data_IF_652931717856
#
_entry.id   IF_652931717856
#
_cell.length_a   1.000
_cell.length_b   1.000
_cell.length_c   1.000
_cell.angle_alpha   90.00
_cell.angle_beta   90.00
_cell.angle_gamma   90.00
#
_symmetry.space_group_name_H-M   'P 1'
#
loop_
_entity.id
_entity.type
_entity.pdbx_description
1 polymer ?
#
# COMPACT_ATOMS: atom_id res chain seq x y z
N UNK A 1 -24.63 -4.35 -2.21
CA UNK A 1 -23.59 -3.10 -2.22
C UNK A 1 -22.33 -3.41 -2.73
N UNK A 2 -21.91 -2.53 -4.02
CA UNK A 2 -21.05 -2.67 -4.97
C UNK A 2 -19.53 -2.83 -4.03
N UNK A 3 -18.63 -3.83 -4.53
CA UNK A 3 -17.61 -4.08 -3.72
C UNK A 3 -16.77 -2.41 -3.65
N UNK A 4 -16.81 -1.54 -4.73
CA UNK A 4 -16.23 -0.01 -4.44
C UNK A 4 -16.77 0.63 -3.56
N UNK A 5 -18.21 0.56 -3.17
CA UNK A 5 -19.39 1.16 -2.39
C UNK A 5 -18.70 1.09 -0.69
N UNK A 6 -18.75 -0.56 -0.44
CA UNK A 6 -18.39 -1.26 0.67
C UNK A 6 -16.63 -0.54 1.07
N UNK A 7 -15.62 -0.32 0.30
CA UNK A 7 -14.35 0.17 0.23
C UNK A 7 -14.55 1.61 0.67
N UNK A 8 -15.51 2.18 -0.01
CA UNK A 8 -15.61 3.82 0.24
C UNK A 8 -16.06 4.01 1.31
N UNK A 9 -16.98 3.12 1.93
CA UNK A 9 -17.88 3.54 3.30
C UNK A 9 -16.76 3.02 4.30
N UNK A 10 -16.19 2.22 4.41
CA UNK A 10 -14.83 1.94 5.23
C UNK A 10 -13.86 3.11 5.02
N UNK A 11 -13.43 4.04 4.57
CA UNK A 11 -12.32 4.95 4.69
C UNK A 11 -12.98 6.34 4.65
N UNK A 12 -14.17 6.03 4.15
CA UNK A 12 -15.34 7.81 4.62
C UNK A 12 -15.29 7.67 6.13
N UNK A 13 -14.75 7.05 6.80
CA UNK A 13 -15.38 6.74 8.12
C UNK A 13 -14.66 7.66 8.78
N UNK A 14 -14.81 9.20 9.52
CA UNK A 14 -13.48 9.81 10.13
C UNK A 14 -12.58 8.81 11.41
N UNK A 15 -13.58 8.25 11.89
CA UNK A 15 -12.81 6.84 13.03
C UNK A 15 -11.41 6.17 12.84
N UNK A 16 -11.64 5.69 10.94
CA UNK A 16 -11.36 5.04 10.63
C UNK A 16 -9.74 5.55 10.40
N UNK A 17 -10.11 6.92 9.48
CA UNK A 17 -8.90 7.46 9.70
C UNK A 17 -8.16 7.73 10.47
N UNK A 18 -8.33 8.26 12.17
CA UNK A 18 -7.65 8.24 12.89
C UNK A 18 -7.14 7.15 13.52
N UNK A 19 -7.79 6.09 13.57
CA UNK A 19 -7.04 5.00 13.84
C UNK A 19 -6.04 4.28 12.94
N UNK A 20 -6.65 4.41 11.66
CA UNK A 20 -5.24 4.04 10.47
C UNK A 20 -3.92 5.13 11.25
N UNK A 21 -4.20 5.78 11.60
CA UNK A 21 -2.77 6.96 11.71
C UNK A 21 -2.41 6.31 12.91
N UNK A 22 -3.07 6.48 13.58
CA UNK A 22 -2.35 6.09 15.28
C UNK A 22 -2.25 4.45 15.18
N UNK A 23 -2.45 3.66 14.51
CA UNK A 23 -1.71 2.29 14.01
C UNK A 23 -0.38 2.72 13.17
N UNK A 24 0.14 3.45 13.08
CA UNK A 24 1.24 3.63 12.34
C UNK A 24 2.30 4.49 13.54
N UNK A 25 1.78 5.25 14.37
CA UNK A 25 2.60 6.02 15.63
C UNK A 25 2.28 4.91 17.00
N UNK A 26 2.00 3.94 16.65
CA UNK A 26 1.67 2.58 17.63
C UNK A 26 2.67 1.76 17.86
N UNK A 27 3.02 0.81 18.99
CA UNK A 27 3.69 -0.01 19.54
C UNK A 27 3.22 -1.23 18.88
N UNK A 28 2.50 -1.64 17.87
CA UNK A 28 1.39 -2.95 18.12
C UNK A 28 1.95 -3.33 16.61
N UNK A 29 1.75 -4.86 16.14
CA UNK A 29 2.79 -5.60 15.01
C UNK A 29 1.87 -4.55 13.56
N UNK A 30 1.18 -4.25 13.63
CA UNK A 30 0.84 -3.11 12.43
C UNK A 30 2.08 -1.99 12.01
N UNK A 31 2.38 -1.62 12.99
CA UNK A 31 3.50 -0.37 13.30
C UNK A 31 4.81 -1.07 12.45
N UNK A 32 5.13 -2.52 12.62
CA UNK A 32 6.45 -2.82 12.30
C UNK A 32 5.57 -3.51 10.39
N UNK A 33 4.75 -3.33 9.70
CA UNK A 33 4.16 -3.32 8.41
C UNK A 33 4.46 -2.13 8.19
N UNK A 34 4.07 -0.92 8.55
CA UNK A 34 4.53 0.24 8.01
C UNK A 34 6.16 0.54 8.11
N UNK A 35 6.64 0.55 9.04
CA UNK A 35 8.00 0.90 9.09
C UNK A 35 9.06 0.08 8.56
N UNK A 36 8.67 -1.38 7.74
CA UNK A 36 9.38 -2.12 6.54
C UNK A 36 9.23 -1.67 5.63
N UNK A 37 7.57 -1.34 5.69
CA UNK A 37 7.54 -0.36 3.82
C UNK A 37 8.24 0.89 3.81
N UNK A 38 8.52 1.76 4.90
CA UNK A 38 9.05 2.86 4.63
C UNK A 38 10.41 2.73 4.12
N UNK A 39 11.21 1.84 4.96
CA UNK A 39 12.56 1.54 5.32
C UNK A 39 13.23 1.01 3.77
N UNK A 40 11.97 0.29 3.08
CA UNK A 40 12.33 -0.27 1.32
C UNK A 40 12.06 0.91 0.66
N UNK A 41 11.09 1.87 0.88
CA UNK A 41 10.75 2.95 0.10
C UNK A 41 12.31 3.69 0.38
N UNK A 42 12.60 4.10 1.40
CA UNK A 42 13.87 5.06 1.32
C UNK A 42 14.94 4.56 0.56
N UNK A 43 15.34 3.30 0.51
CA UNK A 43 16.57 2.28 -0.43
C UNK A 43 16.47 2.42 -1.40
N UNK A 44 14.82 2.29 -1.87
CA UNK A 44 14.68 2.12 -3.65
C UNK A 44 14.92 3.72 -4.39
N UNK A 45 14.55 4.88 -2.96
CA UNK A 45 14.73 6.25 -3.92
C UNK A 45 16.00 6.49 -3.45
N UNK A 46 17.18 6.06 -2.56
CA UNK A 46 18.74 6.42 -2.69
C UNK A 46 18.95 7.09 -3.56
N UNK A 47 19.09 6.62 -4.89
CA UNK A 47 19.72 7.18 -6.06
C UNK A 47 18.92 7.91 -6.83
N UNK A 48 17.81 8.51 -6.30
CA UNK A 48 16.62 9.37 -7.34
C UNK A 48 17.38 10.94 -6.69
N UNK A 49 17.40 11.44 -8.01
CA UNK A 49 17.89 12.82 -7.50
C UNK A 49 16.98 14.18 -7.71
N UNK A 50 15.67 13.54 -6.62
CA UNK A 50 14.13 14.67 -6.76
C UNK A 50 13.67 14.85 -7.60
N UNK A 51 12.85 15.48 -7.65
CA UNK A 51 12.01 15.81 -8.85
C UNK A 51 10.62 16.10 -8.64
N UNK A 52 9.18 15.87 -9.64
CA UNK A 52 7.94 15.66 -8.88
C UNK A 52 7.41 14.77 -8.40
N UNK A 53 7.13 14.44 -7.25
CA UNK A 53 7.08 13.09 -6.92
C UNK A 53 5.29 13.31 -6.66
N UNK A 54 4.30 11.81 -7.29
CA UNK A 54 3.03 11.53 -6.13
C UNK A 54 3.21 10.64 -5.87
N UNK A 55 2.44 11.02 -4.56
CA UNK A 55 1.70 10.16 -3.41
C UNK A 55 0.60 9.54 -3.50
N UNK A 56 -0.31 8.41 -4.47
CA UNK A 56 -1.45 8.05 -4.87
C UNK A 56 -2.27 6.98 -3.64
N UNK A 57 -3.20 7.77 -3.04
CA UNK A 57 -3.19 7.23 -1.82
C UNK A 57 -3.11 6.94 -0.54
N UNK A 58 -2.36 8.42 -0.64
CA UNK A 58 -1.38 9.00 0.86
C UNK A 58 -2.13 8.95 2.08
N UNK A 59 -3.43 8.38 1.78
CA UNK A 59 -4.17 8.46 3.01
C UNK A 59 -4.00 9.60 4.11
N UNK A 60 -3.57 8.99 5.25
CA UNK A 60 -3.16 10.03 6.74
C UNK A 60 -1.93 11.09 6.38
N UNK A 61 -1.35 11.10 5.38
CA UNK A 61 -0.37 11.70 4.66
C UNK A 61 1.52 10.83 5.89
N UNK A 62 1.41 9.44 6.01
CA UNK A 62 2.26 9.69 6.53
C UNK A 62 4.12 9.21 5.79
N UNK A 63 3.31 8.94 4.31
CA UNK A 63 4.79 8.42 3.35
C UNK A 63 5.40 10.23 3.41
N UNK A 64 4.15 10.87 3.30
CA UNK A 64 4.31 12.19 2.62
C UNK A 64 5.23 13.08 4.15
N UNK A 65 4.99 13.11 5.19
CA UNK A 65 5.62 13.24 6.68
C UNK A 65 7.05 12.96 6.45
N UNK A 66 7.32 11.63 6.16
CA UNK A 66 8.40 11.03 6.24
C UNK A 66 9.27 11.34 5.48
N UNK A 67 9.33 11.27 3.90
CA UNK A 67 9.85 12.27 2.84
C UNK A 67 10.36 13.29 3.38
N UNK A 68 9.50 14.47 3.53
CA UNK A 68 9.58 15.91 4.02
C UNK A 68 10.63 15.73 5.24
N UNK A 69 10.87 14.62 6.52
CA UNK A 69 11.30 14.72 7.66
C UNK A 69 13.07 14.45 7.26
N UNK A 70 12.78 13.12 5.83
CA UNK A 70 14.07 12.41 5.46
C UNK A 70 14.99 12.78 4.77
N UNK A 71 13.97 14.09 3.42
CA UNK A 71 14.64 14.40 2.33
C UNK A 71 14.00 15.72 1.43
N UNK A 72 13.86 16.41 2.83
CA UNK A 72 13.89 18.12 2.74
C UNK A 72 14.05 18.64 1.54
N UNK A 73 13.16 19.05 0.55
CA UNK A 73 13.62 19.94 -0.07
C UNK A 73 13.76 18.85 -1.84
N UNK A 74 13.88 18.28 -1.43
CA UNK A 74 14.48 17.00 -2.80
C UNK A 74 12.99 16.80 -3.56
N UNK A 75 11.93 17.15 -3.03
CA UNK A 75 10.67 16.73 -3.92
C UNK A 75 9.73 17.45 -3.85
N UNK A 76 9.19 18.29 -5.14
CA UNK A 76 7.83 18.33 -5.28
C UNK A 76 6.60 17.58 -4.84
N UNK A 77 6.38 17.62 -3.86
CA UNK A 77 5.44 16.18 -3.23
C UNK A 77 4.06 16.68 -3.53
N UNK A 78 3.10 16.27 -4.72
CA UNK A 78 1.67 15.93 -4.92
C UNK A 78 1.01 14.39 -4.18
N UNK A 79 -0.03 14.68 -3.36
CA UNK A 79 -0.17 13.50 -2.72
C UNK A 79 -2.18 13.49 -2.88
N UNK A 80 -2.38 12.25 -3.14
CA UNK A 80 -3.98 12.34 -3.08
C UNK A 80 -4.61 10.86 -2.72
N UNK A 81 -5.76 11.40 -2.07
CA UNK A 81 -6.84 10.43 -1.62
C UNK A 81 -7.88 10.12 -1.81
N UNK A 82 -8.81 9.32 -2.13
CA UNK A 82 -10.10 9.05 -2.43
C UNK A 82 -10.77 9.94 -1.37
N UNK A 83 -10.47 9.51 -0.15
CA UNK A 83 -11.45 9.90 0.99
C UNK A 83 -10.75 11.54 1.47
N UNK A 84 -11.79 12.44 1.81
CA UNK A 84 -11.64 13.60 1.47
C UNK A 84 -10.90 13.97 3.64
N UNK A 85 -11.71 12.90 4.06
CA UNK A 85 -11.25 13.11 5.65
C UNK A 85 -9.96 12.28 6.01
N UNK A 86 -9.07 11.76 4.95
CA UNK A 86 -7.60 11.11 5.07
C UNK A 86 -7.00 12.89 4.44
N UNK A 87 -7.32 13.31 3.38
CA UNK A 87 -6.96 14.00 3.06
C UNK A 87 -6.68 15.65 4.25
N UNK A 88 -7.54 16.01 4.71
CA UNK A 88 -8.05 16.59 6.02
C UNK A 88 -6.60 16.41 7.28
N UNK A 89 -6.94 15.05 7.51
CA UNK A 89 -6.05 14.65 8.67
C UNK A 89 -4.52 14.76 7.78
N UNK A 90 -4.22 14.16 6.49
CA UNK A 90 -2.97 14.69 6.07
C UNK A 90 -2.46 16.19 6.04
N UNK A 91 -3.34 17.15 5.45
CA UNK A 91 -3.42 18.64 5.66
C UNK A 91 -2.72 19.06 7.03
N UNK A 92 -3.30 18.39 7.65
CA UNK A 92 -2.83 18.95 9.27
C UNK A 92 -1.62 18.46 9.83
N UNK A 93 -0.90 16.75 9.20
CA UNK A 93 0.03 16.70 9.61
C UNK A 93 1.32 17.03 8.38
N UNK A 94 1.33 18.03 7.66
CA UNK A 94 2.03 18.17 6.48
C UNK A 94 2.25 20.17 6.59
N UNK A 95 1.18 20.83 8.02
CA UNK A 95 1.30 21.63 7.84
C UNK A 95 1.82 22.94 8.15
N UNK A 96 3.16 22.39 8.49
CA UNK A 96 4.61 22.86 8.65
C UNK A 96 5.23 22.77 7.16
N UNK A 97 4.58 22.28 6.31
CA UNK A 97 6.08 22.06 4.94
C UNK A 97 5.54 22.98 3.74
N UNK A 98 6.39 23.54 3.20
CA UNK A 98 6.56 23.48 2.07
C UNK A 98 6.08 22.75 0.83
N UNK A 99 6.08 22.94 -0.62
CA UNK A 99 6.28 22.35 -1.68
C UNK A 99 5.46 21.14 -1.56
N UNK A 100 4.71 20.91 -1.02
CA UNK A 100 3.05 19.73 -0.79
C UNK A 100 1.67 20.19 -1.31
N UNK A 101 1.46 19.17 -2.30
CA UNK A 101 -0.04 19.45 -2.80
C UNK A 101 -0.83 19.11 -2.35
N UNK A 102 -2.21 19.04 -1.65
CA UNK A 102 -2.53 17.71 -1.38
C UNK A 102 -4.03 17.95 -2.44
N UNK A 103 -4.71 16.86 -2.27
CA UNK A 103 -6.46 16.96 -3.32
C UNK A 103 -7.09 15.61 -3.07
N UNK A 104 -8.19 15.39 -3.60
CA UNK A 104 -8.94 14.41 -3.32
C UNK A 104 -9.01 14.01 -4.60
N UNK A 105 -8.50 12.85 -4.92
CA UNK A 105 -8.50 12.27 -6.45
C UNK A 105 -8.76 10.39 -5.92
N UNK A 106 -9.12 9.94 -7.27
CA UNK A 106 -9.51 8.60 -7.18
C UNK A 106 -7.99 7.98 -8.16
N UNK A 107 -7.69 6.84 -7.91
CA UNK A 107 -6.36 6.73 -8.62
C UNK A 107 -6.32 5.73 -10.03
N UNK A 108 -8.23 5.35 -10.33
CA UNK A 108 -8.39 5.29 -11.77
C UNK A 108 -8.70 6.09 -12.53
N UNK A 109 -8.80 7.88 -11.84
CA UNK A 109 -8.93 8.81 -12.49
C UNK A 109 -8.29 9.98 -12.08
N UNK A 110 -7.13 10.08 -11.63
CA UNK A 110 -6.42 11.35 -11.37
C UNK A 110 -6.87 12.72 -12.41
N UNK A 111 -6.77 13.90 -11.87
CA UNK A 111 -6.37 15.05 -12.05
C UNK A 111 -5.68 15.59 -12.71
N UNK A 112 -4.78 15.00 -12.82
CA UNK A 112 -3.05 15.49 -13.24
C UNK A 112 -2.83 15.26 -14.86
N UNK A 113 -1.89 15.56 -15.36
CA UNK A 113 -1.19 15.92 -16.67
C UNK A 113 -0.90 14.98 -17.29
N UNK A 114 -0.78 14.53 -18.43
CA UNK A 114 0.27 13.19 -19.08
C UNK A 114 1.63 13.59 -18.42
N UNK A 115 2.36 12.25 -18.23
CA UNK A 115 4.00 12.64 -17.95
C UNK A 115 4.40 14.22 -16.91
N UNK A 116 3.70 14.04 -15.83
CA UNK A 116 3.89 15.40 -15.19
C UNK A 116 4.83 14.77 -14.00
N UNK A 117 5.24 13.81 -14.07
CA UNK A 117 5.76 12.79 -12.20
C UNK A 117 6.77 12.75 -12.78
N UNK A 118 7.95 12.72 -11.94
CA UNK A 118 8.73 11.73 -12.54
C UNK A 118 9.59 10.71 -11.10
N UNK A 119 8.37 10.32 -10.34
CA UNK A 119 8.08 8.94 -9.20
C UNK A 119 6.61 9.07 -8.76
N UNK A 120 6.19 8.14 -9.14
CA UNK A 120 5.36 7.48 -8.85
C UNK A 120 4.85 6.39 -7.37
N UNK A 121 4.33 6.77 -6.04
CA UNK A 121 4.35 6.03 -5.04
C UNK A 121 2.74 5.69 -5.26
N UNK A 122 2.67 4.04 -4.70
CA UNK A 122 1.42 3.55 -4.36
C UNK A 122 0.63 2.97 -3.71
N UNK A 123 1.14 3.25 -1.99
CA UNK A 123 1.34 2.41 -1.20
C UNK A 123 0.51 1.88 -0.55
N UNK A 124 -0.46 0.15 -0.54
CA UNK A 124 -1.76 -0.19 -0.09
C UNK A 124 -2.70 0.69 -0.55
N UNK A 125 -2.81 0.89 -1.89
CA UNK A 125 -3.98 1.23 -2.64
C UNK A 125 -4.38 0.04 -3.54
N UNK A 126 -3.86 -0.58 -4.07
CA UNK A 126 -3.87 -1.76 -5.58
C UNK A 126 -5.11 -2.75 -5.09
N UNK A 127 -4.82 -2.95 -3.58
CA UNK A 127 -5.71 -3.78 -3.04
C UNK A 127 -7.15 -3.49 -3.24
N UNK A 128 -7.36 -2.18 -2.81
CA UNK A 128 -8.65 -2.04 -2.99
C UNK A 128 -9.58 -1.43 -4.02
N UNK A 129 -8.51 -1.19 -5.33
CA UNK A 129 -8.79 -0.90 -6.49
C UNK A 129 -9.19 -1.56 -7.85
N UNK A 130 -9.55 -1.20 -8.70
CA UNK A 130 -9.58 -1.79 -10.44
C UNK A 130 -7.71 -2.40 -10.77
N UNK A 131 -6.82 -2.85 -10.30
CA UNK A 131 -5.87 -2.91 -10.55
C UNK A 131 -5.02 -2.30 -11.84
N UNK A 132 -5.83 -2.92 -12.99
CA UNK A 132 -5.51 -2.34 -14.46
C UNK A 132 -5.78 -1.13 -14.54
N UNK A 133 -6.43 -0.35 -14.45
CA UNK A 133 -6.99 0.78 -14.27
C UNK A 133 -5.95 1.97 -13.59
N UNK A 134 -5.80 1.18 -12.55
CA UNK A 134 -5.28 1.87 -11.74
C UNK A 134 -3.48 2.20 -12.36
N UNK A 135 -3.35 1.23 -12.56
CA UNK A 135 -1.98 0.99 -13.29
C UNK A 135 -1.90 1.46 -14.62
N UNK A 136 -2.93 1.80 -15.37
CA UNK A 136 -3.13 2.36 -16.37
C UNK A 136 -2.95 4.05 -16.49
N UNK A 137 -3.49 4.45 -14.97
CA UNK A 137 -3.35 5.58 -15.11
C UNK A 137 -2.71 6.30 -14.26
N UNK A 138 -1.62 5.34 -13.77
CA UNK A 138 -0.02 5.51 -12.92
C UNK A 138 0.88 5.93 -14.31
N UNK A 139 0.65 4.64 -15.57
CA UNK A 139 1.54 5.14 -16.85
C UNK A 139 0.97 6.38 -17.16
N UNK A 140 0.05 6.80 -17.66
CA UNK A 140 -0.12 8.02 -18.00
C UNK A 140 0.43 9.04 -17.47
N UNK A 141 0.32 9.13 -16.15
CA UNK A 141 0.83 10.64 -15.29
C UNK A 141 2.28 10.24 -15.22
N UNK A 142 2.86 9.30 -14.95
CA UNK A 142 4.19 9.11 -15.01
C UNK A 142 5.30 9.77 -16.14
N UNK A 143 6.47 10.26 -16.27
CA UNK A 143 7.69 10.48 -17.56
C UNK A 143 8.10 9.32 -17.73
N UNK A 144 8.75 9.60 -19.33
CA UNK A 144 9.07 7.92 -19.80
C UNK A 144 10.45 8.02 -18.74
N UNK A 145 10.73 7.24 -18.47
CA UNK A 145 12.07 6.79 -17.77
C UNK A 145 11.62 7.05 -15.83
N UNK A 146 10.91 7.26 -15.77
CA UNK A 146 9.97 8.08 -14.51
C UNK A 146 10.42 6.55 -13.47
N UNK A 147 10.17 6.75 -12.13
CA UNK A 147 10.16 5.45 -11.59
C UNK A 147 8.51 5.57 -10.76
N UNK A 148 8.46 4.42 -11.01
CA UNK A 148 7.08 3.47 -10.34
C UNK A 148 7.18 2.44 -9.10
N UNK A 149 6.91 2.70 -7.86
CA UNK A 149 6.88 1.51 -6.91
C UNK A 149 5.66 1.88 -6.00
N UNK A 150 5.21 0.09 -6.06
CA UNK A 150 3.86 -0.13 -5.87
C UNK A 150 4.01 -1.64 -5.09
N UNK A 151 2.60 -1.35 -3.99
CA UNK A 151 2.79 -2.05 -3.19
C UNK A 151 1.57 -3.25 -3.17
N UNK A 152 1.49 -4.32 -2.57
CA UNK A 152 0.61 -5.28 -2.57
C UNK A 152 0.77 -6.48 -1.56
N UNK A 153 -0.34 -6.97 -1.28
CA UNK A 153 -0.17 -8.22 -0.14
C UNK A 153 -0.05 -9.08 -0.76
N UNK A 154 0.69 -10.14 -0.23
CA UNK A 154 1.39 -11.44 -0.56
C UNK A 154 0.25 -12.26 -0.30
N UNK A 155 -0.57 -13.19 -1.84
CA UNK A 155 -1.33 -14.07 -1.41
C UNK A 155 -1.14 -15.42 -0.81
N UNK A 156 0.63 -15.90 -0.89
CA UNK A 156 1.18 -17.04 -0.62
C UNK A 156 2.02 -16.78 0.69
N UNK A 157 1.80 -15.67 1.27
CA UNK A 157 2.21 -15.79 2.82
C UNK A 157 1.62 -16.73 3.93
N UNK A 158 2.09 -17.23 5.28
CA UNK A 158 1.58 -17.92 5.69
C UNK A 158 0.49 -17.38 6.82
N UNK A 159 1.34 -15.63 6.84
CA UNK A 159 0.01 -14.70 7.99
C UNK A 159 -1.71 -14.63 7.05
N UNK A 160 -1.48 -15.31 5.75
CA UNK A 160 -2.82 -14.58 4.60
C UNK A 160 -3.30 -16.47 4.67
N UNK A 161 -2.70 -16.96 4.00
CA UNK A 161 -3.00 -18.72 4.33
C UNK A 161 -3.89 -18.95 5.51
N UNK A 162 -2.63 -18.99 6.83
CA UNK A 162 -3.71 -18.80 7.88
C UNK A 162 -5.24 -17.97 8.12
N UNK A 163 -5.25 -16.61 7.78
CA UNK A 163 -6.18 -15.73 8.05
C UNK A 163 -7.61 -16.89 6.98
N UNK A 164 -6.93 -17.07 5.51
CA UNK A 164 -8.03 -17.63 4.54
C UNK A 164 -8.83 -18.93 5.30
N UNK A 165 -7.74 -20.07 5.70
CA UNK A 165 -7.86 -21.57 6.00
C UNK A 165 -8.38 -21.64 7.07
N UNK A 166 -7.92 -20.61 8.44
CA UNK A 166 -8.10 -21.16 9.63
C UNK A 166 -9.13 -20.23 10.41
N UNK A 167 -8.57 -18.66 10.00
CA UNK A 167 -9.38 -17.56 10.91
C UNK A 167 -10.21 -16.95 10.79
N UNK A 168 -10.50 -16.70 9.53
CA UNK A 168 -11.84 -16.17 8.85
C UNK A 168 -13.26 -17.44 8.93
N UNK A 169 -12.77 -18.62 8.53
CA UNK A 169 -13.48 -19.68 8.82
C UNK A 169 -13.69 -20.23 10.03
N UNK A 170 -13.22 -19.98 10.95
CA UNK A 170 -13.36 -20.01 12.20
C UNK A 170 -14.29 -18.71 12.73
N UNK A 171 -14.00 -17.82 12.47
CA UNK A 171 -15.09 -16.86 13.24
C UNK A 171 -16.27 -16.87 12.34
N UNK A 172 -16.49 -17.20 11.23
CA UNK A 172 -17.41 -17.52 10.54
C UNK A 172 -18.31 -19.11 11.14
N UNK A 173 -17.59 -19.80 11.69
CA UNK A 173 -18.25 -21.22 12.15
C UNK A 173 -18.71 -20.61 13.64
N UNK A 174 -18.34 -19.41 14.33
CA UNK A 174 -18.19 -19.22 15.64
C UNK A 174 -19.92 -18.00 15.09
N UNK A 175 -19.82 -17.10 14.38
CA UNK A 175 -21.21 -16.39 13.71
C UNK A 175 -22.42 -17.13 13.83
N UNK A 176 -22.07 -18.36 13.19
CA UNK A 176 -23.44 -19.24 13.27
C UNK A 176 -23.74 -19.95 14.12
N UNK A 177 -22.58 -20.59 14.91
CA UNK A 177 -23.29 -20.78 16.45
C UNK A 177 -23.75 -20.14 17.15
N UNK A 178 -23.58 -18.85 17.66
CA UNK A 178 -23.93 -17.67 18.15
C UNK A 178 -25.38 -17.00 18.02
N UNK A 179 -25.30 -17.50 16.58
CA UNK A 179 -27.04 -17.51 16.10
C UNK A 179 -28.05 -18.79 16.20
N UNK A 180 -27.50 -19.56 16.75
CA UNK A 180 -28.15 -20.99 16.88
C UNK A 180 -28.32 -20.81 18.33
N UNK A 181 -27.54 -19.99 19.08
CA UNK A 181 -27.95 -19.59 20.68
C UNK A 181 -28.75 -18.86 21.01
N UNK A 182 -29.00 -18.09 19.79
CA UNK A 182 -30.00 -16.93 20.41
C UNK A 182 -29.32 -15.55 20.38
N UNK A 183 -27.95 -15.56 20.31
CA UNK A 183 -27.73 -14.06 19.92
C UNK A 183 -27.70 -12.73 19.14
N UNK A 184 -28.35 -12.06 19.67
CA UNK A 184 -28.57 -10.75 18.80
C UNK A 184 -27.69 -10.66 17.31
N UNK A 185 -28.19 -10.40 15.85
CA UNK A 185 -26.90 -10.19 14.77
C UNK A 185 -26.13 -9.17 15.16
N UNK A 186 -26.49 -8.17 15.74
CA UNK A 186 -25.51 -6.99 15.97
C UNK A 186 -24.54 -7.56 16.86
N UNK A 187 -24.37 -8.58 17.44
CA UNK A 187 -23.46 -9.29 18.75
C UNK A 187 -22.69 -10.07 18.12
N UNK A 188 -23.19 -10.87 17.26
CA UNK A 188 -22.88 -12.08 16.58
C UNK A 188 -20.97 -11.69 15.95
N UNK A 189 -20.55 -12.44 15.98
CA UNK A 189 -19.10 -12.60 14.91
C UNK A 189 -19.49 -13.00 14.17
N UNK A 190 -19.25 -11.95 12.58
CA UNK A 190 -19.31 -11.91 11.47
C UNK A 190 -17.65 -11.28 10.73
N UNK A 191 -17.46 -11.85 9.78
CA UNK A 191 -16.70 -11.62 9.13
C UNK A 191 -16.82 -10.37 7.88
N UNK A 192 -15.86 -9.02 8.43
CA UNK A 192 -16.05 -8.37 7.50
C UNK A 192 -15.65 -7.85 6.26
N UNK A 193 -17.02 -7.73 5.21
CA UNK A 193 -16.46 -7.31 3.54
C UNK A 193 -15.57 -6.66 3.59
N UNK A 194 -13.77 -6.76 3.72
CA UNK A 194 -12.75 -5.70 3.45
C UNK A 194 -12.80 -5.56 2.29
N UNK A 195 -13.05 -6.29 1.29
CA UNK A 195 -13.21 -5.70 -0.26
C UNK A 195 -11.69 -6.20 -0.88
N UNK A 196 -10.63 -6.44 0.50
CA UNK A 196 -9.32 -6.18 0.08
C UNK A 196 -9.18 -7.65 -1.27
N UNK A 197 -8.45 -7.26 -1.96
CA UNK A 197 -7.93 -8.10 -3.04
C UNK A 197 -6.06 -8.85 -2.67
N UNK A 198 -5.64 -9.29 -2.62
CA UNK A 198 -4.23 -10.00 -3.07
C UNK A 198 -4.06 -10.92 -4.65
N UNK A 199 -2.97 -10.31 -5.32
CA UNK A 199 -2.53 -10.81 -6.21
C UNK A 199 -1.17 -11.13 -6.45
N UNK A 200 -0.45 -12.54 -6.82
CA UNK A 200 0.63 -12.90 -6.24
C UNK A 200 1.67 -11.69 -7.63
N UNK A 201 2.86 -11.51 -7.14
CA UNK A 201 3.82 -10.55 -7.91
C UNK A 201 4.15 -10.84 -9.29
N UNK A 202 4.36 -12.06 -9.39
CA UNK A 202 4.01 -12.55 -11.03
C UNK A 202 3.13 -11.98 -11.61
N UNK A 203 1.83 -11.91 -11.23
CA UNK A 203 0.80 -11.47 -12.14
C UNK A 203 0.85 -10.00 -11.92
N UNK A 204 1.16 -9.17 -10.77
CA UNK A 204 1.22 -7.73 -10.84
C UNK A 204 2.59 -7.56 -11.99
N UNK A 205 3.46 -8.20 -12.03
CA UNK A 205 4.80 -7.74 -12.66
C UNK A 205 3.84 -7.47 -14.30
N UNK A 206 3.30 -8.86 -14.48
CA UNK A 206 2.48 -8.72 -16.00
C UNK A 206 1.34 -7.74 -16.21
N UNK A 207 0.94 -7.42 -15.05
CA UNK A 207 -0.42 -5.95 -15.28
C UNK A 207 0.30 -4.74 -15.66
N UNK A 208 1.53 -5.05 -15.13
CA UNK A 208 2.66 -3.62 -14.51
C UNK A 208 2.95 -3.54 -16.32
N UNK A 209 3.74 -4.73 -17.14
CA UNK A 209 4.13 -4.87 -18.39
C UNK A 209 3.08 -4.16 -19.15
N UNK A 210 1.61 -4.87 -19.06
CA UNK A 210 0.35 -4.55 -19.98
C UNK A 210 0.20 -2.95 -20.30
N UNK A 211 0.37 -2.91 -18.80
CA UNK A 211 0.35 -0.86 -18.86
C UNK A 211 1.38 -0.15 -19.35
N UNK A 212 2.45 -0.83 -20.00
CA UNK A 212 3.71 0.39 -20.37
C UNK A 212 4.57 0.38 -19.37
N UNK A 213 4.58 -0.33 -17.72
CA UNK A 213 5.53 0.03 -17.02
C UNK A 213 6.66 -1.08 -17.19
N UNK A 214 7.60 -1.19 -17.03
CA UNK A 214 8.71 -2.25 -16.77
C UNK A 214 9.27 -2.35 -15.42
N UNK A 215 8.60 -4.03 -14.70
CA UNK A 215 9.22 -4.25 -13.51
C UNK A 215 10.39 -4.67 -13.12
N UNK A 216 10.88 -4.15 -12.50
CA UNK A 216 12.90 -4.25 -12.11
C UNK A 216 12.95 -4.99 -10.92
N UNK A 217 13.01 -4.68 -9.73
CA UNK A 217 13.12 -5.44 -8.41
C UNK A 217 11.77 -5.52 -7.66
N UNK A 218 11.53 -6.77 -6.58
CA UNK A 218 10.42 -7.27 -6.30
C UNK A 218 10.96 -7.48 -4.41
N UNK A 219 10.52 -6.81 -3.74
CA UNK A 219 10.97 -6.72 -2.24
C UNK A 219 9.73 -7.26 -1.45
N UNK A 220 10.29 -8.66 -0.48
CA UNK A 220 9.09 -8.34 0.23
C UNK A 220 9.28 -7.89 1.46
N UNK A 221 8.04 -7.69 1.93
CA UNK A 221 8.43 -7.00 3.66
C UNK A 221 7.62 -7.35 4.33
N UNK A 222 7.87 -6.75 5.79
CA UNK A 222 6.43 -7.60 7.43
C UNK A 222 7.25 -8.85 7.05
N UNK A 223 8.56 -9.67 7.37
CA UNK A 223 8.43 -10.86 7.51
C UNK A 223 8.58 -11.41 8.65
N UNK A 224 7.50 -12.64 8.74
CA UNK A 224 7.16 -12.77 9.52
C UNK A 224 6.42 -14.08 9.60
N UNK A 225 6.95 -14.89 10.83
CA UNK A 225 6.57 -16.58 10.73
C UNK A 225 5.87 -16.83 11.83
N UNK A 226 6.09 -15.74 12.83
CA UNK A 226 4.29 -15.88 13.89
C UNK A 226 3.24 -15.39 13.67
N UNK A 227 2.33 -16.47 13.50
CA UNK A 227 0.78 -16.44 13.11
C UNK A 227 0.38 -15.94 14.23
N UNK A 228 -1.35 -14.74 14.72
CA UNK A 228 -1.95 -14.78 15.54
C UNK A 228 -2.80 -16.09 16.04
N UNK A 229 -2.59 -15.90 17.46
CA UNK A 229 -2.23 -14.73 18.70
C UNK A 229 -0.74 -15.23 19.14
N UNK A 230 0.16 -16.04 18.64
CA UNK A 230 1.41 -16.20 18.89
C UNK A 230 2.04 -14.77 18.61
N UNK A 231 2.11 -14.22 17.98
CA UNK A 231 2.64 -12.75 17.43
C UNK A 231 2.41 -11.50 18.69
N UNK A 232 1.55 -12.04 19.43
CA UNK A 232 1.23 -10.68 20.56
C UNK A 232 1.92 -11.09 22.05
N UNK A 233 2.66 -12.46 22.15
CA UNK A 233 3.21 -13.21 22.86
C UNK A 233 4.99 -12.64 22.73
N UNK A 234 5.45 -11.80 21.39
CA UNK A 234 6.43 -12.03 21.29
C UNK A 234 7.14 -10.22 21.22
N UNK A 235 6.55 -9.42 22.27
CA UNK A 235 6.35 -8.15 22.53
C UNK A 235 8.28 -7.70 22.41
N UNK A 236 9.24 -8.74 23.03
CA UNK A 236 10.35 -8.41 23.04
C UNK A 236 11.18 -8.50 21.70
N UNK A 237 10.83 -9.27 20.70
CA UNK A 237 11.34 -9.04 19.96
C UNK A 237 10.79 -8.39 18.78
N UNK A 238 9.78 -8.14 19.34
CA UNK A 238 9.10 -6.95 18.33
C UNK A 238 9.75 -5.08 18.25
N UNK A 239 9.82 -5.40 19.65
CA UNK A 239 11.06 -3.81 19.86
C UNK A 239 12.07 -3.91 19.01
N UNK A 240 12.72 -5.33 18.73
CA UNK A 240 13.44 -5.39 17.95
C UNK A 240 13.46 -5.36 16.77
N UNK A 241 12.69 -5.24 16.15
CA UNK A 241 12.05 -5.35 14.79
C UNK A 241 11.38 -3.62 14.31
N UNK A 242 11.36 -3.38 15.30
CA UNK A 242 10.78 -1.74 15.27
C UNK A 242 12.75 -0.86 14.73
N UNK A 243 13.31 -1.32 15.65
CA UNK A 243 14.62 -0.76 15.63
C UNK A 243 15.63 -1.01 14.28
N UNK A 244 15.23 -2.24 13.85
CA UNK A 244 16.22 -3.04 12.80
C UNK A 244 15.18 -3.31 11.26
N UNK A 245 14.35 -2.52 10.75
CA UNK A 245 13.13 -2.95 9.97
C UNK A 245 14.13 -3.52 8.47
N UNK A 246 15.44 -3.23 8.56
CA UNK A 246 16.25 -3.98 7.53
C UNK A 246 15.70 -5.50 7.99
N UNK A 247 15.86 -6.03 8.81
CA UNK A 247 15.92 -7.56 9.21
C UNK A 247 14.21 -8.27 8.90
N UNK A 248 13.37 -7.40 8.47
CA UNK A 248 12.04 -7.86 7.74
C UNK A 248 12.19 -7.94 6.67
N UNK A 249 12.92 -7.66 5.56
CA UNK A 249 12.60 -7.34 4.12
C UNK A 249 13.48 -8.25 3.54
N UNK A 250 13.57 -8.74 2.53
CA UNK A 250 14.02 -10.03 1.82
C UNK A 250 13.22 -9.81 0.34
N UNK A 251 15.06 -9.91 -0.63
CA UNK A 251 14.99 -10.16 -2.30
C UNK A 251 15.08 -11.71 -2.17
N UNK A 252 15.33 -12.78 -1.33
CA UNK A 252 15.43 -14.22 -1.12
C UNK A 252 14.98 -14.85 -0.80
N UNK A 253 15.64 -15.63 -0.79
CA UNK A 253 14.73 -17.57 -0.41
C UNK A 253 13.87 -17.07 0.79
N UNK A 254 14.00 -16.10 1.86
CA UNK A 254 12.11 -15.91 2.91
C UNK A 254 11.46 -14.91 2.92
N UNK A 255 11.42 -14.70 0.77
CA UNK A 255 9.82 -14.03 0.57
C UNK A 255 8.91 -14.57 0.84
N UNK A 256 8.89 -15.80 0.81
CA UNK A 256 7.48 -16.69 0.92
C UNK A 256 7.13 -15.82 2.43
N UNK A 257 8.05 -15.71 3.92
CA UNK A 257 7.69 -15.11 4.60
C UNK A 257 6.82 -13.88 4.76
N UNK A 258 7.34 -12.74 3.67
CA UNK A 258 6.51 -11.26 3.49
C UNK A 258 5.34 -11.49 3.36
N UNK A 259 4.57 -11.09 4.19
CA UNK A 259 3.44 -10.41 4.26
C UNK A 259 2.68 -9.72 3.13
N UNK A 260 3.22 -8.81 2.44
CA UNK A 260 3.24 -7.91 1.75
C UNK A 260 4.42 -8.30 0.50
N UNK A 261 4.91 -7.31 -0.59
CA UNK A 261 5.97 -7.02 -1.11
C UNK A 261 5.40 -5.58 -2.43
N UNK A 262 6.37 -5.16 -2.00
CA UNK A 262 6.59 -4.14 -3.29
C UNK A 262 7.19 -4.10 -4.41
N UNK A 263 6.93 -3.66 -5.60
CA UNK A 263 7.43 -3.59 -7.02
C UNK A 263 7.70 -2.08 -7.14
N UNK A 264 9.15 -2.40 -7.99
CA UNK A 264 9.49 -1.26 -8.32
C UNK A 264 9.88 -1.26 -10.02
N UNK A 265 9.61 -0.42 -10.92
CA UNK A 265 9.02 -0.57 -12.36
C UNK A 265 9.73 0.74 -12.86
N UNK A 266 9.98 1.05 -14.13
CA UNK A 266 10.42 2.10 -15.21
C UNK A 266 9.33 2.19 -15.83
N UNK A 267 8.86 3.52 -16.22
CA UNK A 267 8.11 3.96 -17.02
C UNK A 267 8.33 3.68 -18.10
N UNK A 268 8.48 2.93 -19.32
CA UNK A 268 8.51 2.65 -20.80
C UNK A 268 7.84 3.73 -21.54
N UNK A 269 9.08 4.75 -21.84
CA UNK A 269 8.54 5.99 -23.21
C UNK A 269 8.52 4.86 -24.49
N UNK A 270 7.54 5.70 -25.09
CA UNK A 270 7.44 5.18 -26.53
C UNK A 270 8.96 4.70 -26.88
N UNK A 271 8.58 3.65 -27.26
CA UNK A 271 9.46 2.86 -28.20
C UNK A 271 9.22 3.60 -29.54
N UNK A 272 10.82 4.49 -30.64
CA UNK A 272 10.15 5.08 -31.27
C UNK A 272 9.42 3.44 -32.42
N UNK A 273 8.46 3.57 -32.82
CA UNK A 273 8.09 3.11 -33.97
C UNK A 273 8.89 3.30 -35.28
N UNK A 274 10.44 3.40 -34.95
CA UNK A 274 11.25 3.83 -36.30
C UNK A 274 11.09 2.29 -37.01
N UNK A 275 10.11 2.62 -38.02
CA UNK A 275 10.70 1.78 -39.43
C UNK A 275 10.67 0.40 -39.77
N UNK A 276 9.87 -0.31 -39.75
CA UNK A 276 9.86 -1.38 -40.74
C UNK A 276 8.66 -0.94 -41.89
N UNK A 277 9.26 0.03 -42.81
CA UNK A 277 8.98 0.53 -43.89
C UNK A 277 9.76 -0.68 -44.85
N UNK A 278 9.10 -1.17 -46.34
CA UNK A 278 9.50 -2.51 -46.92
C UNK A 278 10.43 -2.14 -48.05
#
# INVERSE_FOLDING_TARGET
>A
MSRDAAVSAQFMDPSVAHGYAAAHEGRDPSTRYFLSRLHVVDDLLRHVGGGNLLDVGCGPGMLVRHLLDTRAGEFHITACDRSAEMIEVAARRVADADGVELSVARIERMPFEDRSFDVVLAMGVLEYVDTRRALSEIARVIRPGGLVIVTMLNPRSPYRLFEWCVYWPALRALGWTERLLGVPSDRCHHVPESGIRAVSARRLRRLMRDAGLRPEDTVFYDLTAWLPPVDKFVRRRFQRWRSHPETTVSRGARRWLGSAYLIRAQSVGERSQATHLP
#
